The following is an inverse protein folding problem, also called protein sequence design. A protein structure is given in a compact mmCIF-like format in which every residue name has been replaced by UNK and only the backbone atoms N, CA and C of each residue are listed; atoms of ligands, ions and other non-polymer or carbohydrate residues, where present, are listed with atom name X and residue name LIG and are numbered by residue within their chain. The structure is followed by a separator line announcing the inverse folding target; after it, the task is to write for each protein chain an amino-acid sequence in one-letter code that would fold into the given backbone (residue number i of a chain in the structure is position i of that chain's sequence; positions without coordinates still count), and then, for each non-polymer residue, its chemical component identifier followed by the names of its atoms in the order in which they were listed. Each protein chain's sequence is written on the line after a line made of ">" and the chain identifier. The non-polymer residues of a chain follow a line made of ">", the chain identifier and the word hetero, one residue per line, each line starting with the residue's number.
data_IF_044280774584
#
_entry.id   IF_044280774584
#
_cell.length_a   1.000
_cell.length_b   1.000
_cell.length_c   1.000
_cell.angle_alpha   90.00
_cell.angle_beta   90.00
_cell.angle_gamma   90.00
#
_symmetry.space_group_name_H-M   'P 1'
#
loop_
_entity.id
_entity.type
_entity.pdbx_description
1 polymer ?
#
# COMPACT_ATOMS: atom_id res chain seq x y z
N UNK A 1 -23.92 30.11 1.53
CA UNK A 1 -24.35 28.78 1.74
C UNK A 1 -26.38 29.24 1.47
N UNK A 2 -26.60 28.31 1.44
CA UNK A 2 -28.29 28.21 1.03
C UNK A 2 -28.83 26.78 2.01
N UNK A 3 -30.03 27.25 2.78
CA UNK A 3 -30.62 26.30 3.26
C UNK A 3 -32.20 26.01 2.73
N UNK A 4 -32.37 24.76 1.31
CA UNK A 4 -33.81 24.35 1.23
C UNK A 4 -34.81 24.17 2.20
N UNK A 5 -36.46 25.10 2.11
CA UNK A 5 -36.69 25.11 3.10
C UNK A 5 -37.84 24.51 2.29
N UNK A 6 -38.69 23.27 2.67
CA UNK A 6 -39.69 22.68 1.72
C UNK A 6 -40.96 23.16 2.19
N UNK A 7 -41.14 23.53 3.00
CA UNK A 7 -42.65 24.33 3.37
C UNK A 7 -43.12 25.60 2.62
N UNK A 8 -41.62 25.94 2.02
CA UNK A 8 -42.21 27.36 1.02
C UNK A 8 -41.59 26.77 -0.18
N UNK A 9 -40.90 26.09 -0.51
CA UNK A 9 -40.35 25.56 -1.64
C UNK A 9 -38.80 26.87 -2.24
N UNK A 10 -38.33 27.28 -1.33
CA UNK A 10 -37.22 28.43 -1.04
C UNK A 10 -36.08 28.03 -0.43
N UNK A 11 -35.29 28.80 -0.73
CA UNK A 11 -34.43 28.58 -0.16
C UNK A 11 -33.46 29.75 1.08
N UNK A 12 -33.61 30.02 2.02
CA UNK A 12 -32.72 30.69 3.03
C UNK A 12 -31.52 30.53 2.65
N UNK A 13 -30.84 32.32 2.53
CA UNK A 13 -29.64 32.52 2.72
C UNK A 13 -28.94 32.20 4.32
N UNK A 14 -27.64 31.34 4.51
CA UNK A 14 -27.20 31.74 5.75
C UNK A 14 -26.00 32.68 5.53
N UNK A 15 -26.13 33.84 6.03
CA UNK A 15 -25.03 34.82 6.27
C UNK A 15 -23.90 34.68 7.28
N UNK A 16 -24.03 33.88 8.74
CA UNK A 16 -23.31 33.96 9.72
C UNK A 16 -21.86 33.58 9.13
N UNK A 17 -21.85 32.70 8.06
CA UNK A 17 -20.46 31.71 7.38
C UNK A 17 -20.23 31.79 5.91
N UNK A 18 -19.28 31.89 5.36
CA UNK A 18 -18.72 32.45 3.95
C UNK A 18 -18.10 31.59 3.53
N UNK A 19 -18.14 30.05 3.54
CA UNK A 19 -17.20 28.77 2.99
C UNK A 19 -17.02 29.41 1.45
N UNK A 20 -15.90 29.36 1.11
CA UNK A 20 -16.14 29.17 -0.80
C UNK A 20 -15.47 27.97 -0.29
N UNK A 21 -15.74 28.07 -2.10
CA UNK A 21 -14.75 26.42 -2.71
C UNK A 21 -15.06 25.11 -1.28
N UNK A 22 -16.22 25.07 -0.81
CA UNK A 22 -17.13 23.75 -0.37
C UNK A 22 -17.17 22.40 -1.26
N UNK A 23 -16.16 21.59 -0.35
CA UNK A 23 -15.50 20.43 -1.33
C UNK A 23 -16.66 19.40 -0.58
N UNK A 24 -17.13 19.09 0.62
CA UNK A 24 -17.75 18.77 1.23
C UNK A 24 -18.38 18.62 2.32
N UNK A 25 -20.13 18.09 2.46
CA UNK A 25 -21.17 18.43 3.35
C UNK A 25 -21.37 17.12 3.99
N UNK A 26 -21.14 17.19 5.36
CA UNK A 26 -21.65 15.77 5.90
C UNK A 26 -22.42 15.97 7.36
N UNK A 27 -23.52 15.26 7.97
CA UNK A 27 -23.46 15.41 9.22
C UNK A 27 -23.60 14.01 10.35
N UNK A 28 -22.73 14.34 11.25
CA UNK A 28 -22.18 13.29 12.20
C UNK A 28 -23.60 13.36 13.02
N UNK A 29 -23.30 11.64 14.01
CA UNK A 29 -24.32 11.49 14.83
C UNK A 29 -24.97 11.89 15.83
N UNK A 30 -23.83 12.94 16.49
CA UNK A 30 -23.82 13.82 17.66
C UNK A 30 -25.27 15.15 17.24
N UNK A 31 -25.48 15.19 15.81
CA UNK A 31 -25.97 16.44 14.64
C UNK A 31 -25.23 17.23 14.60
N UNK A 32 -23.80 17.72 14.34
CA UNK A 32 -23.37 18.79 14.11
C UNK A 32 -23.27 18.25 12.14
N UNK A 33 -23.31 19.66 11.49
CA UNK A 33 -22.93 19.66 10.44
C UNK A 33 -21.74 20.06 10.25
N UNK A 34 -21.02 19.30 9.08
CA UNK A 34 -19.42 19.33 8.78
C UNK A 34 -19.77 19.97 7.47
N UNK A 35 -18.78 21.47 7.32
CA UNK A 35 -18.86 21.74 5.90
C UNK A 35 -17.21 22.14 5.71
N UNK A 36 -16.41 21.09 4.88
CA UNK A 36 -15.32 21.38 4.27
C UNK A 36 -15.13 22.17 3.27
N UNK A 37 -13.90 22.66 3.04
CA UNK A 37 -13.47 23.90 2.28
C UNK A 37 -12.00 23.38 1.18
N UNK A 38 -12.09 23.89 -0.08
CA UNK A 38 -10.20 24.09 -0.39
C UNK A 38 -9.50 24.61 -0.15
N UNK A 39 -10.09 25.28 0.76
CA UNK A 39 -8.96 27.24 1.12
C UNK A 39 -9.11 27.58 2.51
N UNK A 40 -10.53 26.92 2.83
CA UNK A 40 -10.65 27.94 4.67
C UNK A 40 -10.70 26.79 5.70
N UNK A 41 -10.42 25.46 5.34
CA UNK A 41 -10.36 24.33 6.22
C UNK A 41 -11.75 23.76 6.27
N UNK A 42 -12.32 23.86 8.21
CA UNK A 42 -13.44 23.15 8.30
C UNK A 42 -14.33 23.95 9.22
N UNK A 43 -15.74 24.04 8.95
CA UNK A 43 -16.61 24.58 9.68
C UNK A 43 -17.38 23.50 10.45
N UNK A 44 -17.81 24.12 11.37
CA UNK A 44 -18.57 22.94 11.75
C UNK A 44 -19.94 23.60 12.80
N UNK A 45 -21.23 23.35 12.51
CA UNK A 45 -22.58 23.69 12.75
C UNK A 45 -23.26 23.02 13.65
N UNK A 46 -22.95 23.26 14.53
CA UNK A 46 -24.20 22.59 16.07
C UNK A 46 -25.66 23.59 15.94
N UNK A 47 -26.38 22.78 15.14
CA UNK A 47 -27.94 22.42 14.52
C UNK A 47 -28.77 22.56 15.74
N UNK A 48 -28.33 22.26 17.17
CA UNK A 48 -29.27 22.65 18.62
C UNK A 48 -29.25 24.11 18.70
N UNK A 49 -28.08 24.64 18.73
CA UNK A 49 -27.31 26.32 19.66
C UNK A 49 -27.50 27.26 17.69
N UNK A 50 -27.33 26.67 16.81
CA UNK A 50 -26.95 27.54 15.99
C UNK A 50 -25.94 27.89 15.86
N UNK A 51 -24.84 27.45 16.57
CA UNK A 51 -23.46 28.23 16.82
C UNK A 51 -22.63 27.60 15.85
N UNK A 52 -21.69 28.57 14.82
CA UNK A 52 -20.57 27.81 14.06
C UNK A 52 -19.78 27.76 14.80
N UNK A 53 -18.81 27.44 14.40
CA UNK A 53 -17.29 27.02 14.98
C UNK A 53 -16.63 26.43 13.47
N UNK A 54 -15.14 27.13 13.84
CA UNK A 54 -14.09 27.41 12.56
C UNK A 54 -12.79 26.53 13.14
N UNK A 55 -12.14 25.75 12.23
CA UNK A 55 -10.88 24.93 12.54
C UNK A 55 -10.34 25.34 11.02
N UNK A 56 -9.10 25.86 11.59
CA UNK A 56 -8.30 26.13 10.05
C UNK A 56 -6.94 26.35 10.53
N UNK A 57 -5.95 26.45 9.20
CA UNK A 57 -4.57 26.44 9.79
C UNK A 57 -4.48 27.67 10.20
N UNK A 58 -3.23 27.93 11.60
CA UNK A 58 -2.75 29.23 12.14
C UNK A 58 -2.26 29.97 11.34
N UNK A 59 -2.47 30.98 11.07
CA UNK A 59 -2.19 31.98 10.29
C UNK A 59 -1.93 33.33 11.00
N UNK A 60 -1.48 33.18 12.46
CA UNK A 60 -0.96 34.24 13.59
C UNK A 60 -1.50 34.15 14.79
N UNK A 61 -1.67 35.26 15.72
CA UNK A 61 -1.44 35.45 17.11
C UNK A 61 -2.47 35.30 18.07
N UNK A 62 -3.89 34.54 17.12
CA UNK A 62 -5.35 34.46 17.71
C UNK A 62 -5.30 33.14 18.66
N UNK A 63 -5.22 32.60 19.69
CA UNK A 63 -4.96 31.99 20.78
C UNK A 63 -5.93 31.22 20.57
N UNK A 64 -7.11 31.08 19.90
CA UNK A 64 -8.58 30.58 20.50
C UNK A 64 -8.91 29.65 19.36
N UNK A 65 -8.07 29.44 18.44
CA UNK A 65 -8.78 28.77 17.01
C UNK A 65 -7.96 27.36 17.18
N UNK A 66 -8.89 26.61 17.14
CA UNK A 66 -8.89 25.04 16.71
C UNK A 66 -8.37 24.97 15.18
N UNK A 67 -6.47 24.47 15.80
CA UNK A 67 -5.67 24.08 14.07
C UNK A 67 -5.80 22.71 13.52
N UNK A 68 -6.06 23.25 12.48
CA UNK A 68 -6.05 21.92 11.30
C UNK A 68 -4.60 21.95 10.89
N UNK A 69 -3.78 21.22 10.40
CA UNK A 69 -2.61 21.36 9.54
C UNK A 69 -2.91 21.64 8.07
N UNK A 70 -4.08 21.60 7.58
CA UNK A 70 -4.10 22.01 6.20
C UNK A 70 -5.33 23.11 5.81
N UNK A 71 -5.66 23.82 5.45
CA UNK A 71 -7.05 24.56 5.08
C UNK A 71 -7.45 23.78 3.60
N UNK A 72 -6.53 23.11 3.08
CA UNK A 72 -7.97 22.46 1.92
C UNK A 72 -8.11 20.83 2.19
N UNK A 73 -9.55 20.68 2.72
CA UNK A 73 -9.95 19.65 2.82
C UNK A 73 -10.74 19.28 1.57
N UNK A 74 -10.99 17.95 1.20
CA UNK A 74 -11.29 17.49 0.06
C UNK A 74 -12.54 16.80 0.22
N UNK A 75 -12.38 15.91 1.05
CA UNK A 75 -13.78 15.05 1.65
C UNK A 75 -13.65 14.43 3.00
N UNK A 76 -14.75 14.18 3.91
CA UNK A 76 -14.75 13.68 4.93
C UNK A 76 -15.88 12.21 5.09
N UNK A 77 -15.57 11.65 5.68
CA UNK A 77 -16.57 10.30 6.22
C UNK A 77 -16.97 10.29 7.70
N UNK A 78 -17.73 9.23 7.80
CA UNK A 78 -17.83 8.74 9.33
C UNK A 78 -17.49 7.30 8.61
N UNK A 79 -16.97 6.84 9.73
CA UNK A 79 -16.63 4.93 9.92
C UNK A 79 -17.70 4.69 10.47
N UNK A 80 -17.85 3.31 10.70
CA UNK A 80 -19.32 2.14 11.36
C UNK A 80 -18.72 2.36 12.75
N UNK A 81 -17.55 3.08 13.48
CA UNK A 81 -17.70 3.39 14.73
C UNK A 81 -17.74 4.44 15.12
N UNK A 82 -18.49 4.93 13.81
CA UNK A 82 -18.63 6.74 14.16
C UNK A 82 -17.23 7.56 14.72
N UNK A 83 -16.47 6.84 13.91
CA UNK A 83 -14.95 7.98 13.70
C UNK A 83 -15.16 8.90 12.68
N UNK A 84 -14.86 10.11 12.80
CA UNK A 84 -14.83 11.48 11.86
C UNK A 84 -13.93 11.49 11.07
N UNK A 85 -13.26 11.31 9.87
CA UNK A 85 -11.98 11.32 9.22
C UNK A 85 -12.57 12.27 8.15
N UNK A 86 -11.41 13.09 7.99
CA UNK A 86 -11.02 13.85 6.98
C UNK A 86 -10.08 13.58 6.14
N UNK A 87 -10.23 13.91 4.22
CA UNK A 87 -9.08 13.84 3.64
C UNK A 87 -8.48 15.09 3.11
N UNK A 88 -7.23 14.95 3.13
CA UNK A 88 -6.36 16.73 2.33
C UNK A 88 -6.19 16.41 1.09
N UNK A 89 -5.25 17.77 1.07
CA UNK A 89 -4.19 18.29 -0.05
C UNK A 89 -3.18 18.91 0.19
N UNK A 90 -2.41 17.92 0.37
CA UNK A 90 -1.07 17.76 1.09
C UNK A 90 -0.58 17.50 2.93
N UNK A 91 -1.71 17.53 3.70
CA UNK A 91 -1.79 16.30 4.83
C UNK A 91 -1.86 15.34 4.91
N UNK A 92 -2.54 14.05 4.00
CA UNK A 92 -3.11 13.22 3.54
C UNK A 92 -4.44 13.01 4.89
N UNK A 93 -4.53 12.11 5.22
CA UNK A 93 -5.85 11.82 6.56
C UNK A 93 -5.93 12.29 7.36
N UNK A 94 -6.41 12.79 8.00
CA UNK A 94 -6.82 13.15 9.68
C UNK A 94 -8.18 12.68 10.05
N UNK A 95 -8.18 12.28 11.78
CA UNK A 95 -8.95 12.35 12.21
C UNK A 95 -9.37 13.29 13.01
N UNK A 96 -10.94 13.32 13.52
CA UNK A 96 -10.98 14.22 14.69
C UNK A 96 -11.59 13.16 16.06
N UNK A 97 -10.84 13.73 17.10
CA UNK A 97 -11.19 13.21 18.26
C UNK A 97 -11.97 13.82 19.17
N UNK A 98 -13.33 13.70 19.50
CA UNK A 98 -14.48 14.16 19.87
C UNK A 98 -14.39 14.65 21.28
N UNK A 99 -13.42 13.42 22.19
CA UNK A 99 -12.71 13.94 23.22
C UNK A 99 -12.05 15.71 23.70
N UNK A 100 -11.44 15.32 22.92
CA UNK A 100 -10.14 16.62 23.05
C UNK A 100 -10.83 17.62 22.13
N UNK A 101 -11.49 17.41 21.53
CA UNK A 101 -11.80 18.46 20.13
C UNK A 101 -10.64 19.20 18.89
N UNK A 102 -9.88 17.70 19.21
CA UNK A 102 -8.48 18.08 18.11
C UNK A 102 -8.53 17.14 16.66
N UNK A 103 -7.67 18.07 16.02
CA UNK A 103 -7.76 17.23 14.64
C UNK A 103 -6.39 16.01 14.69
N UNK A 104 -6.26 14.74 14.40
CA UNK A 104 -4.70 13.94 14.61
C UNK A 104 -4.88 13.78 13.22
N UNK A 105 -3.21 14.38 13.32
CA UNK A 105 -2.87 13.68 11.44
C UNK A 105 -2.38 12.35 12.06
N UNK A 106 -3.44 11.20 11.02
CA UNK A 106 -2.57 9.58 10.68
C UNK A 106 -1.27 10.13 10.08
N UNK A 107 -0.71 8.70 10.43
CA UNK A 107 0.35 8.25 9.94
C UNK A 107 0.70 7.45 8.73
N UNK A 108 0.44 8.27 7.92
CA UNK A 108 0.62 6.90 6.46
C UNK A 108 1.92 7.67 5.28
N UNK A 109 2.32 6.32 4.91
CA UNK A 109 3.64 6.75 4.38
C UNK A 109 3.49 7.70 3.40
N UNK A 110 5.12 8.57 3.24
CA UNK A 110 4.97 9.73 2.12
C UNK A 110 4.45 10.00 1.17
N UNK A 111 4.54 9.44 0.28
CA UNK A 111 3.89 9.16 -0.70
C UNK A 111 2.11 9.84 -0.74
N UNK A 112 1.48 9.29 0.59
CA UNK A 112 0.12 9.76 0.06
C UNK A 112 0.17 11.32 1.23
N UNK A 113 -0.14 12.17 0.52
CA UNK A 113 0.13 13.41 0.90
C UNK A 113 -1.44 14.07 0.64
N UNK A 114 -2.52 13.63 -0.56
CA UNK A 114 -3.30 13.68 -0.91
C UNK A 114 -4.94 13.15 -0.90
N UNK A 115 -6.01 13.00 -0.24
CA UNK A 115 -6.77 11.93 -0.45
C UNK A 115 -8.13 12.95 -0.64
N UNK A 116 -8.08 12.02 -2.16
CA UNK A 116 -9.83 12.47 -2.97
C UNK A 116 -10.78 12.21 -2.27
N UNK A 117 -11.05 10.66 -2.12
CA UNK A 117 -12.13 10.09 -1.28
C UNK A 117 -11.75 9.09 0.08
N UNK A 118 -12.71 9.25 0.82
CA UNK A 118 -12.67 8.02 2.08
C UNK A 118 -13.69 7.66 1.63
N UNK A 119 -13.69 5.94 1.70
CA UNK A 119 -15.23 5.19 1.77
C UNK A 119 -14.78 4.13 3.52
N UNK A 120 -16.03 4.14 3.87
CA UNK A 120 -15.33 3.53 5.21
C UNK A 120 -16.61 2.03 4.47
N UNK A 121 -15.47 0.96 4.68
CA UNK A 121 -16.16 -0.25 4.48
C UNK A 121 -15.70 -1.40 5.47
N UNK A 122 -16.53 -2.43 5.92
CA UNK A 122 -15.70 -3.24 6.94
C UNK A 122 -14.58 -2.95 7.85
N UNK A 123 -14.80 -1.85 8.72
CA UNK A 123 -14.22 -1.65 9.44
C UNK A 123 -12.92 -1.13 8.80
N UNK A 124 -12.54 -0.96 7.36
CA UNK A 124 -11.11 -0.50 6.86
C UNK A 124 -11.51 0.75 6.18
N UNK A 125 -10.33 2.12 5.57
CA UNK A 125 -11.45 3.22 5.31
C UNK A 125 -10.02 2.65 3.93
N UNK A 126 -11.14 2.87 2.72
CA UNK A 126 -10.51 2.97 1.20
C UNK A 126 -10.19 4.69 0.69
N UNK A 127 -9.12 4.60 0.94
CA UNK A 127 -8.59 5.96 0.44
C UNK A 127 -8.00 6.05 -1.14
N UNK A 128 -8.71 6.73 -2.05
CA UNK A 128 -8.21 6.87 -3.37
C UNK A 128 -7.61 8.37 -3.21
N UNK A 129 -6.41 8.77 -3.78
CA UNK A 129 -5.76 9.35 -4.15
C UNK A 129 -4.98 9.95 -5.53
N UNK A 130 -3.90 11.11 -5.81
CA UNK A 130 -3.42 10.74 -6.30
C UNK A 130 -2.25 9.35 -7.29
N UNK A 131 -2.26 9.21 -6.20
CA UNK A 131 -0.81 7.96 -6.71
C UNK A 131 -1.10 6.23 -6.31
N UNK A 132 -2.85 5.82 -6.56
CA UNK A 132 -3.39 4.85 -6.23
C UNK A 132 -4.40 4.83 -4.84
N UNK A 133 -4.94 3.45 -4.94
CA UNK A 133 -5.68 2.91 -4.11
C UNK A 133 -5.43 2.39 -2.44
N UNK A 134 -5.60 2.98 -1.51
CA UNK A 134 -5.16 2.10 -0.29
C UNK A 134 -6.09 1.90 0.32
N UNK A 135 -6.06 1.30 1.21
CA UNK A 135 -7.38 0.16 2.32
C UNK A 135 -6.22 0.49 3.57
N UNK A 136 -6.90 1.30 4.33
CA UNK A 136 -6.01 1.41 5.70
C UNK A 136 -6.62 1.09 6.94
N UNK A 137 -6.15 0.48 7.69
CA UNK A 137 -7.31 -0.71 8.71
C UNK A 137 -6.52 0.44 9.77
N UNK A 138 -7.45 1.37 10.40
CA UNK A 138 -7.67 2.10 11.43
C UNK A 138 -7.05 1.50 12.43
N UNK A 139 -7.72 -0.08 13.31
CA UNK A 139 -6.96 -0.83 14.82
C UNK A 139 -5.72 -0.88 14.81
N UNK A 140 -5.51 -0.83 13.29
CA UNK A 140 -3.41 -2.02 13.66
C UNK A 140 -2.40 -0.90 12.61
N UNK A 141 -3.27 0.00 11.98
CA UNK A 141 -2.40 1.27 11.35
C UNK A 141 -1.45 0.45 9.87
N UNK A 142 -2.45 -0.82 9.62
CA UNK A 142 -1.78 -1.56 8.29
C UNK A 142 -2.30 -0.53 7.12
N UNK A 143 -1.55 -0.89 6.07
CA UNK A 143 -1.81 -0.25 4.88
C UNK A 143 -1.87 -1.37 3.50
N UNK A 144 -2.73 -1.54 2.84
CA UNK A 144 -2.56 -1.73 1.86
C UNK A 144 -2.68 -1.04 0.14
N UNK A 145 -1.72 -1.43 -0.16
CA UNK A 145 -1.53 -0.41 -1.74
C UNK A 145 -2.08 -1.04 -3.31
N UNK A 146 -2.89 -0.51 -4.02
CA UNK A 146 -3.80 -0.62 -4.76
C UNK A 146 -3.06 0.31 -5.91
N UNK A 147 -2.75 -0.32 -7.33
CA UNK A 147 -1.94 0.37 -8.15
C UNK A 147 -2.68 -0.09 -9.50
N UNK A 148 -2.47 0.63 -10.85
CA UNK A 148 -2.77 0.15 -12.09
C UNK A 148 -2.20 -1.76 -12.29
N UNK A 149 -1.10 -1.88 -11.75
CA UNK A 149 -0.62 -3.56 -12.01
C UNK A 149 -1.87 -4.37 -11.53
N UNK A 150 -2.65 -3.76 -10.12
CA UNK A 150 -3.90 -4.43 -9.55
C UNK A 150 -4.71 -4.41 -10.05
N UNK A 151 -4.74 -3.94 -10.98
CA UNK A 151 -6.14 -3.57 -12.33
C UNK A 151 -7.32 -2.34 -11.89
N UNK A 152 -6.26 -0.93 -11.28
CA UNK A 152 -7.18 -0.15 -11.56
C UNK A 152 -7.28 0.69 -13.03
N UNK A 153 -8.04 1.62 -12.97
CA UNK A 153 -7.99 1.89 -14.45
C UNK A 153 -7.45 2.54 -14.45
N UNK A 154 -6.11 3.64 -13.39
CA UNK A 154 -4.93 4.24 -13.91
C UNK A 154 -4.87 4.23 -11.82
N UNK A 155 -3.19 4.92 -12.05
CA UNK A 155 -3.18 5.57 -10.44
C UNK A 155 -4.16 6.94 -10.17
N UNK A 156 -4.24 7.65 -10.84
CA UNK A 156 -5.36 9.34 -10.34
C UNK A 156 -6.45 8.76 -10.04
N UNK A 157 -6.65 9.34 -9.25
CA UNK A 157 -8.24 9.18 -9.39
C UNK A 157 -8.71 11.00 -8.90
N UNK A 158 -9.99 10.92 -9.21
CA UNK A 158 -10.70 12.40 -9.20
C UNK A 158 -11.05 12.54 -7.65
N UNK A 159 -11.26 14.05 -7.37
CA UNK A 159 -12.06 14.01 -6.01
C UNK A 159 -13.25 13.57 -5.96
N UNK A 160 -14.07 13.31 -4.36
CA UNK A 160 -15.08 13.25 -4.68
C UNK A 160 -15.95 12.08 -5.38
N UNK A 161 -15.10 11.52 -6.25
CA UNK A 161 -15.36 10.91 -7.35
C UNK A 161 -15.00 9.02 -6.63
N UNK A 162 -16.11 8.68 -5.96
CA UNK A 162 -16.36 7.30 -5.21
C UNK A 162 -17.98 7.27 -4.23
N UNK A 163 -18.14 6.37 -3.89
CA UNK A 163 -19.61 5.73 -3.65
C UNK A 163 -19.51 4.20 -3.12
N UNK A 164 -20.05 3.40 -2.33
CA UNK A 164 -20.65 2.50 -1.60
C UNK A 164 -22.16 2.20 -1.98
N UNK A 165 -22.25 1.46 -2.75
CA UNK A 165 -23.81 0.81 -2.82
C UNK A 165 -24.08 0.00 -1.49
N UNK A 166 -25.46 0.16 -1.28
CA UNK A 166 -26.28 -0.88 -0.11
C UNK A 166 -26.14 -2.83 -0.32
N UNK A 167 -25.23 -3.19 -1.86
CA UNK A 167 -24.92 -4.21 -1.70
C UNK A 167 -23.70 -4.05 -0.97
N UNK A 168 -22.97 -3.27 -0.38
CA UNK A 168 -21.15 -3.45 -0.14
C UNK A 168 -20.27 -3.06 -1.03
N UNK A 169 -20.85 -3.05 -2.41
CA UNK A 169 -20.11 -2.73 -4.06
C UNK A 169 -19.55 -1.26 -3.90
N UNK A 170 -18.39 -0.82 -3.83
CA UNK A 170 -17.69 0.21 -4.40
C UNK A 170 -17.29 0.55 -5.67
N UNK A 171 -17.71 1.92 -5.80
CA UNK A 171 -17.40 2.25 -7.63
C UNK A 171 -16.21 3.94 -6.75
N UNK A 172 -15.19 3.96 -7.87
CA UNK A 172 -14.34 5.04 -7.19
C UNK A 172 -14.01 5.68 -8.71
N UNK A 173 -13.66 6.62 -9.22
CA UNK A 173 -13.96 7.05 -10.50
C UNK A 173 -12.15 8.01 -10.51
N UNK A 174 -11.79 8.05 -11.64
CA UNK A 174 -10.55 8.31 -11.92
C UNK A 174 -10.53 8.81 -13.46
N UNK A 175 -8.96 9.17 -13.85
CA UNK A 175 -9.21 9.81 -15.12
C UNK A 175 -9.27 9.17 -16.32
N UNK A 176 -9.60 7.77 -16.44
CA UNK A 176 -9.16 6.81 -17.01
C UNK A 176 -10.44 6.06 -16.85
N UNK A 177 -11.70 6.68 -16.56
CA UNK A 177 -12.66 5.33 -16.28
C UNK A 177 -12.93 5.33 -14.67
N UNK A 178 -13.30 4.14 -14.33
CA UNK A 178 -13.93 3.48 -13.16
C UNK A 178 -13.74 2.41 -12.27
N UNK A 179 -13.39 2.07 -11.02
CA UNK A 179 -13.35 1.08 -10.62
C UNK A 179 -14.39 0.50 -10.26
N UNK A 180 -14.54 -0.59 -9.93
CA UNK A 180 -15.91 -1.43 -9.08
C UNK A 180 -15.33 -2.51 -8.56
N UNK A 181 -15.64 -3.04 -7.41
CA UNK A 181 -15.03 -4.11 -6.54
C UNK A 181 -15.98 -4.34 -5.44
N UNK A 182 -15.81 -5.11 -4.67
CA UNK A 182 -16.53 -5.72 -3.55
C UNK A 182 -15.28 -5.90 -1.90
N UNK A 183 -15.19 -5.53 -1.07
CA UNK A 183 -14.24 -5.54 -0.46
C UNK A 183 -14.20 -7.26 0.06
N UNK A 184 -15.11 -7.46 0.57
CA UNK A 184 -15.15 -8.74 0.84
C UNK A 184 -14.37 -10.02 -0.27
N UNK A 185 -14.18 -9.44 -1.24
CA UNK A 185 -13.96 -10.38 -2.87
C UNK A 185 -12.71 -10.01 -3.26
N UNK A 186 -12.03 -9.50 -3.08
CA UNK A 186 -10.40 -8.74 -2.84
C UNK A 186 -9.89 -10.13 -1.91
N UNK A 187 -8.69 -10.51 -2.67
CA UNK A 187 -8.02 -11.80 -2.62
C UNK A 187 -7.21 -11.48 -1.30
N UNK A 188 -7.46 -12.48 -0.78
CA UNK A 188 -6.87 -12.27 0.96
C UNK A 188 -4.88 -12.19 0.88
N UNK A 189 -4.68 -11.42 1.13
CA UNK A 189 -2.75 -11.66 0.58
C UNK A 189 -1.96 -12.75 1.41
N UNK A 190 -2.74 -13.92 1.88
CA UNK A 190 -2.65 -14.36 2.69
C UNK A 190 -2.08 -16.21 1.45
N UNK A 191 -1.99 -15.90 0.14
CA UNK A 191 -1.37 -17.34 -0.25
C UNK A 191 0.18 -17.20 -0.72
N UNK A 192 0.53 -18.35 0.66
CA UNK A 192 2.23 -18.11 0.89
C UNK A 192 3.16 -18.22 -0.82
N UNK A 193 3.58 -16.97 -1.23
CA UNK A 193 4.64 -17.22 -2.61
C UNK A 193 4.93 -18.30 -2.21
N UNK A 194 5.41 -19.34 -2.91
CA UNK A 194 6.31 -20.07 -2.99
C UNK A 194 7.68 -19.74 -4.09
N UNK A 195 8.35 -19.69 -3.26
CA UNK A 195 10.25 -19.36 -3.93
C UNK A 195 11.06 -20.95 -4.05
N UNK A 196 11.51 -20.42 -5.68
CA UNK A 196 12.08 -22.14 -5.47
C UNK A 196 13.29 -21.45 -6.58
N UNK A 197 14.37 -22.46 -6.54
CA UNK A 197 15.41 -22.12 -7.66
C UNK A 197 14.88 -22.74 -8.94
N UNK A 198 14.85 -22.32 -9.93
CA UNK A 198 14.40 -22.34 -11.13
C UNK A 198 15.66 -22.57 -12.28
N UNK A 199 16.56 -22.34 -12.29
CA UNK A 199 17.83 -22.69 -13.59
C UNK A 199 18.93 -23.19 -12.81
N UNK A 200 19.77 -23.55 -13.15
CA UNK A 200 21.37 -23.68 -12.94
C UNK A 200 22.10 -23.61 -14.31
N UNK A 201 23.26 -23.08 -13.75
CA UNK A 201 24.37 -22.85 -15.78
C UNK A 201 25.80 -22.76 -14.93
N UNK A 202 26.62 -23.78 -15.80
CA UNK A 202 27.88 -23.38 -15.76
C UNK A 202 28.49 -22.79 -17.07
N UNK A 203 29.36 -22.12 -16.89
CA UNK A 203 29.46 -21.17 -18.04
C UNK A 203 28.46 -20.27 -18.64
N UNK A 204 27.78 -20.26 -18.17
CA UNK A 204 26.47 -19.43 -18.78
C UNK A 204 25.71 -20.66 -19.75
N UNK A 205 25.82 -21.72 -19.50
CA UNK A 205 25.14 -22.82 -20.10
C UNK A 205 24.20 -23.79 -19.48
N UNK A 206 22.97 -23.69 -19.71
CA UNK A 206 22.15 -24.60 -18.50
C UNK A 206 22.75 -26.00 -18.97
N UNK A 207 22.79 -27.02 -17.54
CA UNK A 207 23.22 -28.06 -16.87
C UNK A 207 21.93 -28.69 -16.82
N UNK A 208 22.10 -30.24 -17.54
CA UNK A 208 21.13 -31.07 -17.84
C UNK A 208 21.47 -32.01 -17.20
N UNK A 209 20.70 -32.18 -16.20
CA UNK A 209 20.49 -33.74 -14.81
C UNK A 209 20.93 -34.87 -15.78
N UNK A 210 21.83 -35.31 -14.71
CA UNK A 210 22.05 -36.93 -15.58
C UNK A 210 22.87 -36.81 -16.74
N UNK A 211 23.79 -35.77 -17.56
CA UNK A 211 24.80 -35.54 -18.14
C UNK A 211 26.19 -36.09 -17.76
N UNK A 212 26.97 -36.78 -18.38
CA UNK A 212 28.02 -37.21 -18.35
C UNK A 212 28.90 -35.42 -17.68
N UNK A 213 29.58 -35.74 -16.54
CA UNK A 213 30.10 -34.62 -15.44
C UNK A 213 29.40 -33.43 -15.11
N UNK A 214 27.96 -34.01 -15.20
CA UNK A 214 26.87 -32.75 -14.06
C UNK A 214 26.73 -32.97 -12.82
N UNK A 215 27.08 -32.29 -12.18
CA UNK A 215 26.80 -32.12 -10.86
C UNK A 215 25.24 -31.89 -10.21
N UNK A 216 24.30 -32.07 -11.40
CA UNK A 216 22.73 -32.19 -10.43
C UNK A 216 22.88 -33.85 -11.12
N UNK A 217 22.19 -34.36 -9.76
CA UNK A 217 21.70 -35.37 -10.11
C UNK A 217 20.03 -35.54 -9.96
N UNK A 218 19.67 -34.21 -9.69
CA UNK A 218 18.48 -33.81 -9.92
C UNK A 218 18.03 -32.73 -10.30
N UNK A 219 16.73 -32.45 -10.74
CA UNK A 219 16.37 -30.78 -10.94
C UNK A 219 16.96 -29.99 -9.92
N UNK A 220 17.48 -28.70 -10.13
CA UNK A 220 18.02 -28.02 -9.23
C UNK A 220 16.61 -27.35 -8.16
N UNK A 221 15.70 -27.52 -8.77
CA UNK A 221 14.21 -27.43 -7.76
C UNK A 221 14.19 -27.95 -6.83
N UNK A 222 14.59 -29.23 -6.33
CA UNK A 222 14.35 -30.41 -5.74
C UNK A 222 15.56 -30.84 -4.86
N UNK A 223 16.88 -30.02 -5.54
CA UNK A 223 18.09 -30.17 -5.01
C UNK A 223 18.39 -29.79 -3.69
N UNK A 224 18.85 -30.95 -2.06
CA UNK A 224 18.90 -30.25 -1.35
C UNK A 224 20.59 -29.67 -1.08
N UNK A 225 21.10 -30.48 -2.17
CA UNK A 225 22.82 -30.00 -1.98
C UNK A 225 23.38 -30.03 -3.52
N UNK A 226 24.30 -29.55 -3.89
CA UNK A 226 25.38 -29.44 -5.35
C UNK A 226 26.88 -29.48 -5.02
N UNK A 227 27.70 -30.44 -5.31
CA UNK A 227 28.76 -30.49 -5.25
C UNK A 227 29.46 -29.66 -6.45
N UNK A 228 30.70 -28.70 -6.89
CA UNK A 228 31.30 -28.04 -7.45
C UNK A 228 32.21 -28.92 -7.36
N UNK A 229 33.03 -29.23 -8.25
CA UNK A 229 34.51 -29.31 -8.86
C UNK A 229 35.13 -27.63 -8.99
N UNK A 230 36.57 -27.82 -8.83
CA UNK A 230 37.27 -26.31 -9.03
C UNK A 230 36.53 -26.20 -10.67
N UNK A 231 36.47 -27.13 -11.38
CA UNK A 231 36.39 -26.72 -12.94
C UNK A 231 35.56 -26.25 -13.41
N UNK A 232 34.60 -26.03 -12.26
CA UNK A 232 32.96 -25.49 -12.16
C UNK A 232 33.06 -23.98 -11.44
N UNK A 233 34.01 -23.23 -12.03
CA UNK A 233 34.59 -21.81 -11.80
C UNK A 233 33.53 -20.42 -11.75
N UNK A 234 32.85 -20.80 -12.54
CA UNK A 234 31.94 -19.96 -12.92
C UNK A 234 30.32 -20.67 -12.91
N UNK A 235 29.87 -20.25 -12.16
CA UNK A 235 28.31 -21.00 -11.99
C UNK A 235 26.64 -19.82 -12.05
N UNK A 236 25.64 -19.75 -12.05
CA UNK A 236 24.96 -19.03 -12.49
C UNK A 236 23.68 -19.94 -11.83
N UNK A 237 22.64 -19.37 -10.50
CA UNK A 237 21.55 -19.57 -9.87
C UNK A 237 20.40 -18.58 -10.35
N UNK A 238 19.30 -19.08 -10.80
CA UNK A 238 18.47 -18.32 -11.51
C UNK A 238 17.00 -18.53 -10.38
N UNK A 239 16.04 -17.89 -9.59
CA UNK A 239 15.23 -18.03 -8.84
C UNK A 239 14.10 -17.60 -9.34
N UNK A 240 12.53 -18.41 -9.44
CA UNK A 240 11.45 -18.13 -9.07
C UNK A 240 10.81 -17.98 -8.44
N UNK A 241 9.43 -17.29 -8.24
CA UNK A 241 8.34 -17.20 -7.52
C UNK A 241 7.16 -17.62 -8.02
N UNK A 242 6.42 -18.97 -7.16
CA UNK A 242 5.18 -19.48 -8.17
C UNK A 242 3.68 -18.30 -7.55
N UNK A 243 4.25 -17.11 -7.62
CA UNK A 243 2.99 -16.19 -7.35
C UNK A 243 2.97 -15.05 -9.41
N UNK A 244 1.73 -15.38 -9.74
CA UNK A 244 1.36 -15.28 -11.00
C UNK A 244 0.77 -13.78 -10.98
N UNK A 245 -0.44 -13.87 -9.71
CA UNK A 245 -1.05 -12.70 -9.51
C UNK A 245 -0.81 -11.74 -10.27
N UNK A 246 0.88 -10.92 -9.06
CA UNK A 246 1.11 -10.19 -8.95
C UNK A 246 2.87 -10.03 -9.44
N UNK A 247 3.47 -10.78 -10.16
CA UNK A 247 5.04 -10.94 -10.35
C UNK A 247 5.99 -9.43 -10.15
N UNK A 248 5.85 -8.19 -10.65
CA UNK A 248 6.13 -6.73 -10.46
C UNK A 248 6.07 -6.43 -9.21
N UNK A 249 5.38 -6.62 -8.20
CA UNK A 249 5.53 -6.65 -6.64
C UNK A 249 6.55 -7.41 -6.07
N UNK A 250 6.92 -8.65 -6.81
CA UNK A 250 7.72 -9.74 -5.99
C UNK A 250 9.20 -8.59 -5.65
N UNK A 251 9.39 -9.40 -4.01
CA UNK A 251 10.60 -8.45 -3.73
C UNK A 251 11.34 -9.85 -3.35
N UNK A 252 12.89 -9.67 -3.58
CA UNK A 252 13.41 -10.75 -3.63
C UNK A 252 14.66 -10.32 -2.64
N UNK A 253 15.38 -10.89 -1.38
CA UNK A 253 16.63 -11.32 -0.85
C UNK A 253 16.89 -12.53 -0.85
N UNK A 254 18.66 -12.32 -1.14
CA UNK A 254 19.46 -13.29 -1.59
C UNK A 254 20.84 -13.04 -0.82
N UNK A 255 21.39 -14.27 -0.56
CA UNK A 255 23.16 -14.31 0.11
C UNK A 255 23.69 -15.71 -0.03
N UNK A 256 25.12 -15.48 0.07
CA UNK A 256 25.67 -16.79 -0.24
C UNK A 256 26.35 -16.75 1.39
N UNK A 257 25.85 -17.24 2.33
CA UNK A 257 26.44 -17.48 3.32
C UNK A 257 27.56 -18.49 3.57
N UNK A 258 28.85 -18.11 4.20
CA UNK A 258 30.41 -18.30 3.81
C UNK A 258 30.90 -17.66 3.18
N UNK A 259 30.37 -17.10 2.16
CA UNK A 259 31.01 -16.39 1.01
C UNK A 259 31.09 -14.65 1.63
N UNK A 260 29.36 -14.21 1.50
CA UNK A 260 28.91 -12.97 1.35
C UNK A 260 28.39 -12.39 3.20
N UNK A 261 28.60 -11.23 3.55
CA UNK A 261 28.22 -10.84 4.77
C UNK A 261 26.90 -10.71 4.91
N UNK A 262 26.53 -9.67 4.12
CA UNK A 262 25.09 -9.10 3.83
C UNK A 262 23.82 -9.62 2.92
N UNK A 263 22.75 -9.62 3.05
CA UNK A 263 21.75 -9.60 2.25
C UNK A 263 21.40 -8.76 0.96
N UNK A 264 21.63 -9.41 -0.30
CA UNK A 264 21.42 -8.35 -1.15
C UNK A 264 19.82 -8.43 -1.43
N UNK A 265 19.17 -7.36 -1.91
CA UNK A 265 17.54 -7.01 -2.03
C UNK A 265 17.56 -6.54 -3.40
N UNK A 266 16.55 -7.36 -4.31
CA UNK A 266 16.13 -6.50 -5.50
C UNK A 266 14.58 -6.92 -6.17
N UNK A 267 14.32 -6.21 -6.47
CA UNK A 267 13.00 -6.24 -7.24
C UNK A 267 12.48 -7.29 -8.12
N UNK A 268 13.55 -7.26 -8.86
CA UNK A 268 13.08 -8.76 -9.77
C UNK A 268 13.67 -10.34 -9.72
N UNK A 269 13.01 -10.91 -9.86
CA UNK A 269 13.65 -12.09 -9.81
C UNK A 269 15.31 -12.65 -10.10
N UNK A 270 16.15 -13.28 -9.12
CA UNK A 270 17.43 -12.59 -9.23
C UNK A 270 18.35 -14.20 -9.95
N UNK A 271 18.95 -13.92 -11.31
CA UNK A 271 19.85 -14.75 -11.50
C UNK A 271 21.44 -13.89 -11.26
N UNK A 272 21.67 -14.66 -9.92
CA UNK A 272 22.50 -14.58 -9.17
C UNK A 272 24.27 -15.68 -10.05
N UNK A 273 25.00 -15.09 -10.10
CA UNK A 273 26.65 -15.32 -10.87
C UNK A 273 27.33 -15.43 -9.83
N UNK A 274 28.55 -17.19 -9.58
CA UNK A 274 29.27 -16.71 -8.74
C UNK A 274 30.90 -17.04 -9.44
N UNK A 275 31.86 -16.52 -9.20
CA UNK A 275 32.86 -16.93 -9.86
C UNK A 275 34.05 -17.14 -8.79
N UNK A 276 35.00 -18.37 -9.00
CA UNK A 276 36.28 -18.59 -8.73
C UNK A 276 35.62 -18.65 -7.26
N UNK A 277 34.73 -19.26 -6.68
CA UNK A 277 34.75 -19.52 -5.21
C UNK A 277 35.89 -20.51 -4.48
N UNK A 278 36.33 -20.07 -3.44
CA UNK A 278 37.34 -20.78 -2.56
C UNK A 278 36.59 -22.53 -2.11
N UNK A 279 37.74 -22.86 -2.46
CA UNK A 279 36.97 -24.75 -1.08
C UNK A 279 36.47 -24.42 -0.17
N UNK A 280 35.72 -24.81 -0.02
CA UNK A 280 34.29 -24.95 1.22
C UNK A 280 32.95 -24.99 1.15
N UNK A 281 32.07 -25.08 2.19
CA UNK A 281 30.35 -25.03 2.66
C UNK A 281 29.87 -23.59 2.29
N UNK A 282 28.95 -23.97 1.45
CA UNK A 282 28.63 -22.73 1.13
C UNK A 282 26.86 -23.02 1.18
N UNK A 283 25.78 -22.26 1.90
CA UNK A 283 24.14 -22.12 1.28
C UNK A 283 24.09 -21.20 1.18
N UNK A 284 22.95 -21.09 -0.59
CA UNK A 284 22.82 -20.10 -0.50
C UNK A 284 21.24 -20.01 -0.45
N UNK A 285 20.86 -18.90 0.56
CA UNK A 285 19.80 -18.60 0.73
C UNK A 285 18.98 -17.58 -0.07
N UNK A 286 17.25 -17.66 -0.28
CA UNK A 286 16.75 -17.00 -1.13
C UNK A 286 15.77 -16.66 -0.46
N UNK A 287 15.00 -15.35 0.05
CA UNK A 287 13.88 -15.22 0.38
C UNK A 287 13.14 -14.18 -0.62
N UNK A 288 11.98 -14.38 -0.76
CA UNK A 288 11.01 -13.60 -1.74
C UNK A 288 9.56 -13.19 -0.50
N UNK A 289 9.02 -12.20 -1.30
CA UNK A 289 7.80 -11.33 -0.60
C UNK A 289 7.24 -11.33 -1.81
N UNK A 290 5.83 -11.35 -1.46
CA UNK A 290 4.40 -10.45 -2.62
C UNK A 290 4.65 -9.12 -2.07
N UNK A 291 3.85 -8.40 -2.72
CA UNK A 291 3.33 -7.03 -2.79
C UNK A 291 2.20 -6.81 -1.62
N UNK A 292 2.37 -8.03 -1.25
CA UNK A 292 1.16 -7.62 0.21
C UNK A 292 2.08 -8.40 1.73
N UNK A 293 3.40 -7.98 1.71
CA UNK A 293 4.24 -8.99 2.86
C UNK A 293 4.41 -10.16 2.90
N UNK A 294 3.49 -11.39 2.18
CA UNK A 294 3.71 -12.42 2.59
C UNK A 294 5.25 -13.26 2.40
N UNK A 295 6.25 -13.94 2.90
CA UNK A 295 7.66 -13.82 3.13
C UNK A 295 7.77 -15.97 3.05
N UNK A 296 8.31 -16.10 1.75
CA UNK A 296 8.57 -17.39 1.43
C UNK A 296 10.13 -17.50 1.63
N UNK A 297 10.73 -18.34 1.56
CA UNK A 297 12.40 -18.81 2.26
C UNK A 297 12.37 -20.31 1.27
N UNK A 298 13.61 -20.34 0.53
CA UNK A 298 14.25 -21.87 0.31
C UNK A 298 15.80 -21.59 0.33
N UNK A 299 16.52 -22.56 0.39
CA UNK A 299 18.04 -22.51 0.60
C UNK A 299 18.35 -23.63 -0.05
N UNK A 300 19.88 -23.68 -0.76
CA UNK A 300 20.86 -24.58 -1.24
C UNK A 300 21.78 -24.67 -0.73
N UNK A 301 22.55 -25.97 -0.19
CA UNK A 301 23.55 -26.43 0.22
C UNK A 301 24.63 -26.90 -1.18
N UNK A 302 26.02 -26.08 -0.94
CA UNK A 302 26.90 -26.00 -1.94
C UNK A 302 28.64 -26.48 -1.17
N UNK A 303 28.73 -27.66 -1.86
CA UNK A 303 30.15 -27.58 -1.56
C UNK A 303 31.18 -27.56 -2.68
N UNK A 304 32.13 -27.04 -2.75
CA UNK A 304 33.11 -27.02 -3.49
C UNK A 304 34.35 -28.06 -3.15
N UNK A 305 34.56 -28.57 -3.86
CA UNK A 305 35.95 -29.67 -3.40
C UNK A 305 36.95 -29.19 -3.79
N UNK A 306 38.67 -29.07 -3.26
CA UNK A 306 39.58 -28.36 -3.62
C UNK A 306 39.89 -29.94 -4.66
N UNK A 307 40.70 -29.19 -6.08
CA UNK A 307 41.24 -30.10 -6.72
C UNK A 307 42.58 -30.52 -6.05
N UNK A 308 42.52 -32.01 -5.44
CA UNK A 308 44.00 -32.27 -4.84
C UNK A 308 45.31 -31.64 -6.18
N UNK A 309 46.20 -30.81 -5.99
CA UNK A 309 47.11 -30.54 -6.54
C UNK A 309 48.33 -32.15 -6.30
N UNK A 310 48.19 -32.69 -7.56
CA UNK A 310 49.16 -33.66 -7.80
C UNK A 310 50.62 -32.98 -8.64
#
# INVERSE_FOLDING_TARGET
>A
MNKYIPETDDFERIYEVHPADVSYIMEDKKGYLWVCSLNQGIFRLDRKTQKWEHFSLRTGEEENQSVIPSNKIITACLDEKENLWFGTDGCGLLKYNYEEEVFEKVVLPENIRVVHKIIAANNELWLTTSNGMYCYQPENGSIKIYNKLDGLQENQFLPNSGIQLADGTIFVGGINGFNEFHPDRLASPNQKTTVVLADFQLFNKPVKVGSDNSPLSTSITYADHLVLEHKHSIFSLSVATLNYANPSKNQYKYKLEGFEKDWTETNSAPRVTYTNLPSGNYTFRVSASNGDGAVSYTHLRAHETCADLV
#
